data_IF_538236984525
#
_entry.id   IF_538236984525
#
_cell.length_a   1.000
_cell.length_b   1.000
_cell.length_c   1.000
_cell.angle_alpha   90.00
_cell.angle_beta   90.00
_cell.angle_gamma   90.00
#
_symmetry.space_group_name_H-M   'P 1'
#
loop_
_entity.id
_entity.type
_entity.pdbx_description
1 polymer ?
#
# COMPACT_ATOMS: atom_id res chain seq x y z
N UNK A 1 39.05 -26.51 -21.12
CA UNK A 1 37.30 -25.85 -20.71
C UNK A 1 37.53 -24.87 -19.62
N UNK A 2 37.34 -23.57 -20.43
CA UNK A 2 37.80 -22.66 -19.36
C UNK A 2 36.44 -21.93 -18.43
N UNK A 3 36.37 -22.72 -17.50
CA UNK A 3 35.21 -22.14 -16.85
C UNK A 3 35.21 -20.55 -16.68
N UNK A 4 34.06 -19.76 -17.36
CA UNK A 4 34.03 -18.32 -16.73
C UNK A 4 33.07 -18.15 -16.37
N UNK A 5 32.48 -18.82 -15.32
CA UNK A 5 31.97 -17.90 -14.12
C UNK A 5 32.66 -16.98 -13.79
N UNK A 6 32.28 -15.89 -14.28
CA UNK A 6 31.76 -14.39 -13.33
C UNK A 6 31.55 -14.43 -12.18
N UNK A 7 32.04 -14.60 -11.23
CA UNK A 7 31.40 -14.61 -9.74
C UNK A 7 31.35 -12.95 -9.52
N UNK A 8 30.07 -11.96 -10.58
CA UNK A 8 29.21 -10.98 -10.10
C UNK A 8 28.88 -11.21 -8.21
N UNK A 9 29.84 -11.13 -7.40
CA UNK A 9 29.12 -10.98 -6.05
C UNK A 9 28.39 -10.23 -5.43
N UNK A 10 27.43 -9.88 -5.70
CA UNK A 10 26.44 -9.26 -5.40
C UNK A 10 26.46 -9.30 -4.04
N UNK A 11 27.08 -8.18 -3.46
CA UNK A 11 27.22 -8.02 -1.53
C UNK A 11 25.47 -7.72 -1.64
N UNK A 12 25.30 -8.97 -0.99
CA UNK A 12 23.64 -8.39 0.09
C UNK A 12 24.10 -8.05 1.41
N UNK A 13 24.13 -6.51 1.32
CA UNK A 13 23.92 -5.70 2.76
C UNK A 13 23.08 -6.29 3.57
N UNK A 14 22.90 -6.89 4.62
CA UNK A 14 22.44 -6.90 5.97
C UNK A 14 22.29 -5.91 6.99
N UNK A 15 21.26 -5.02 6.91
CA UNK A 15 21.05 -3.97 7.24
C UNK A 15 20.16 -4.62 8.75
N UNK A 16 20.88 -4.10 9.71
CA UNK A 16 19.87 -4.11 11.31
C UNK A 16 18.82 -3.46 10.98
N UNK A 17 17.65 -3.91 11.69
CA UNK A 17 16.03 -3.73 11.92
C UNK A 17 15.46 -1.81 12.02
N UNK A 18 16.69 -1.52 13.22
CA UNK A 18 16.84 -0.45 13.36
C UNK A 18 17.21 0.69 12.50
N UNK A 19 18.33 0.08 11.53
CA UNK A 19 18.68 1.16 10.64
C UNK A 19 17.64 1.41 9.66
N UNK A 20 17.20 0.20 9.15
CA UNK A 20 16.32 0.35 8.30
C UNK A 20 15.22 0.62 8.63
N UNK A 21 14.30 1.35 10.01
CA UNK A 21 13.98 1.89 10.23
C UNK A 21 13.92 3.64 10.24
N UNK A 22 14.98 3.92 10.59
CA UNK A 22 15.61 5.30 11.00
C UNK A 22 15.72 6.23 9.00
N UNK A 23 16.25 4.58 8.03
CA UNK A 23 16.06 5.05 6.58
C UNK A 23 14.96 5.31 6.20
N UNK A 24 13.52 4.53 6.70
CA UNK A 24 12.44 4.75 6.54
C UNK A 24 11.84 5.75 7.19
N UNK A 25 12.25 6.33 8.11
CA UNK A 25 11.65 7.61 8.93
C UNK A 25 12.29 8.83 8.33
N UNK A 26 13.56 8.67 7.78
CA UNK A 26 14.27 9.81 6.82
C UNK A 26 13.65 10.24 5.82
N UNK A 27 13.10 9.32 4.69
CA UNK A 27 12.58 9.07 3.73
C UNK A 27 10.45 9.68 3.72
N UNK A 28 10.27 9.19 4.95
CA UNK A 28 8.72 10.00 5.33
C UNK A 28 9.00 11.19 5.27
N UNK A 29 9.92 12.01 6.29
CA UNK A 29 10.67 13.24 6.73
C UNK A 29 10.87 13.89 5.56
N UNK A 30 11.82 13.37 4.78
CA UNK A 30 12.27 14.32 3.18
C UNK A 30 11.09 14.13 2.13
N UNK A 31 10.19 13.06 2.32
CA UNK A 31 8.55 13.70 1.57
C UNK A 31 7.79 15.07 2.40
N UNK A 32 7.99 15.29 3.12
CA UNK A 32 7.21 16.32 3.75
C UNK A 32 8.40 17.69 3.46
N UNK A 33 9.17 17.57 3.98
CA UNK A 33 10.41 18.94 3.39
C UNK A 33 9.78 19.46 2.37
N UNK A 34 9.62 18.16 1.02
CA UNK A 34 9.56 18.48 -0.31
C UNK A 34 8.41 19.02 -0.39
N UNK A 35 6.84 18.66 0.49
CA UNK A 35 5.80 19.60 0.74
C UNK A 35 5.71 21.13 1.07
N UNK A 36 6.69 21.66 1.73
CA UNK A 36 6.83 22.87 2.40
C UNK A 36 8.13 23.87 1.45
N UNK A 37 8.10 23.52 -0.03
CA UNK A 37 9.22 24.74 -0.30
C UNK A 37 8.22 25.43 -1.14
N UNK A 38 7.34 26.28 -1.28
CA UNK A 38 6.58 26.67 -2.35
C UNK A 38 6.01 27.51 -1.51
N UNK A 39 6.47 28.78 -1.60
CA UNK A 39 5.94 29.99 -1.05
C UNK A 39 5.24 30.60 -2.04
N UNK A 40 4.42 31.31 -1.02
CA UNK A 40 3.40 32.60 -1.88
C UNK A 40 2.33 32.14 -2.70
N UNK A 41 1.07 32.88 -2.51
CA UNK A 41 0.43 33.52 -2.74
C UNK A 41 -1.25 32.94 -1.90
N UNK A 42 -2.18 33.91 -1.36
CA UNK A 42 -3.55 33.98 -0.40
C UNK A 42 -3.96 32.96 -0.47
N UNK A 43 -5.24 32.41 0.07
CA UNK A 43 -6.55 32.25 -0.06
C UNK A 43 -7.07 32.00 -0.76
N UNK A 44 -6.85 30.36 -1.61
CA UNK A 44 -7.50 29.15 -2.33
C UNK A 44 -8.14 28.57 -1.34
N UNK A 45 -9.09 28.47 -1.09
CA UNK A 45 -10.10 26.95 -1.06
C UNK A 45 -9.58 25.56 -1.28
N UNK A 46 -9.06 24.86 -0.80
CA UNK A 46 -8.49 23.71 -0.79
C UNK A 46 -9.36 22.77 -1.36
N UNK A 47 -9.42 22.31 -2.97
CA UNK A 47 -10.71 21.77 -3.15
C UNK A 47 -9.92 20.32 -2.86
N UNK A 48 -11.13 19.89 -1.60
CA UNK A 48 -11.16 18.09 -1.55
C UNK A 48 -10.62 16.87 -2.81
N UNK A 49 -9.09 17.27 -3.16
CA UNK A 49 -8.93 16.14 -4.27
C UNK A 49 -9.65 14.72 -3.60
N UNK A 50 -10.51 14.29 -3.99
CA UNK A 50 -11.02 12.95 -4.41
C UNK A 50 -9.99 11.92 -4.78
N UNK A 51 -9.91 11.51 -4.25
CA UNK A 51 -8.55 10.00 -4.39
C UNK A 51 -9.53 9.69 -5.87
N UNK A 52 -9.13 9.79 -7.07
CA UNK A 52 -9.26 8.78 -8.25
C UNK A 52 -8.70 7.21 -7.63
N UNK A 53 -9.68 6.14 -8.42
CA UNK A 53 -9.22 4.84 -8.47
C UNK A 53 -8.52 5.27 -9.47
N UNK A 54 -7.69 3.72 -9.34
CA UNK A 54 -7.02 3.67 -10.63
C UNK A 54 -7.42 2.51 -11.60
N UNK A 55 -7.72 2.78 -12.93
CA UNK A 55 -8.66 2.09 -13.53
C UNK A 55 -7.96 0.51 -13.55
N UNK A 56 -8.94 -0.51 -12.95
CA UNK A 56 -9.07 -1.48 -12.45
C UNK A 56 -8.96 -2.01 -11.35
N UNK A 57 -8.42 -1.34 -10.26
CA UNK A 57 -8.26 -0.90 -8.68
C UNK A 57 -9.55 -1.48 -8.18
N UNK A 58 -10.91 -0.83 -9.06
CA UNK A 58 -12.05 -1.11 -8.82
C UNK A 58 -12.48 -2.44 -8.66
N UNK A 59 -11.69 -3.54 -9.48
CA UNK A 59 -12.02 -5.01 -9.26
C UNK A 59 -11.43 -5.63 -7.99
N UNK A 60 -10.57 -5.07 -7.18
CA UNK A 60 -10.01 -5.56 -6.45
C UNK A 60 -10.94 -5.66 -4.78
N UNK A 61 -11.17 -6.83 -4.39
CA UNK A 61 -12.70 -7.05 -3.31
C UNK A 61 -11.93 -7.43 -2.24
N UNK A 62 -12.38 -6.54 -1.33
CA UNK A 62 -12.43 -6.78 0.38
C UNK A 62 -12.56 -8.59 0.57
N UNK A 63 -11.73 -9.36 1.49
CA UNK A 63 -12.58 -10.51 1.40
C UNK A 63 -12.83 -10.94 2.85
N UNK A 64 -13.58 -11.40 3.07
CA UNK A 64 -13.62 -12.04 4.48
C UNK A 64 -13.31 -13.69 4.71
N UNK A 65 -12.04 -13.75 3.55
CA UNK A 65 -11.35 -14.60 4.22
C UNK A 65 -10.15 -14.50 5.67
N UNK A 66 -10.68 -15.58 6.44
CA UNK A 66 -9.41 -15.93 7.46
C UNK A 66 -8.16 -16.51 6.63
N UNK A 67 -7.32 -16.30 6.81
CA UNK A 67 -5.95 -16.47 6.66
C UNK A 67 -5.76 -18.31 6.51
N UNK A 68 -6.91 -18.90 6.96
CA UNK A 68 -7.19 -20.98 6.55
C UNK A 68 -8.05 -20.62 5.71
N UNK A 69 -8.51 -20.22 5.22
CA UNK A 69 -9.44 -20.76 4.17
C UNK A 69 -9.43 -19.35 2.91
N UNK A 70 -8.23 -19.44 2.37
CA UNK A 70 -7.97 -18.52 1.25
C UNK A 70 -8.12 -19.09 0.23
N UNK A 71 -9.21 -20.05 -0.08
CA UNK A 71 -9.50 -20.77 -1.46
C UNK A 71 -9.10 -21.10 -2.60
N UNK A 72 -7.64 -21.27 -2.48
CA UNK A 72 -6.47 -21.04 -3.73
C UNK A 72 -5.90 -20.05 -3.76
N UNK A 73 -5.86 -18.53 -3.12
CA UNK A 73 -5.35 -17.52 -2.98
C UNK A 73 -4.51 -17.87 -2.64
N UNK A 74 -2.83 -16.93 -2.99
CA UNK A 74 -1.59 -16.80 -2.04
C UNK A 74 -1.77 -15.37 -1.82
N UNK A 75 -1.13 -15.41 -0.08
CA UNK A 75 -0.73 -14.22 0.06
C UNK A 75 0.25 -13.33 -0.14
N UNK A 76 0.28 -12.35 -1.27
CA UNK A 76 1.18 -11.49 -1.78
C UNK A 76 2.14 -10.51 -0.96
N UNK A 77 1.58 -10.07 0.34
CA UNK A 77 2.01 -9.68 1.28
C UNK A 77 0.71 -8.31 2.48
N UNK A 78 1.46 -7.75 3.19
CA UNK A 78 1.11 -6.54 3.64
C UNK A 78 1.34 -5.67 2.83
N UNK A 79 0.19 -4.88 3.17
CA UNK A 79 0.17 -3.48 2.94
C UNK A 79 -0.12 -2.46 3.86
N UNK A 80 0.14 -1.43 4.25
CA UNK A 80 -0.34 -0.36 5.07
C UNK A 80 -0.60 1.14 4.23
N UNK A 81 -1.73 1.49 4.50
CA UNK A 81 -1.93 2.84 4.09
C UNK A 81 -2.27 3.75 5.59
N UNK A 82 -1.86 5.15 5.53
CA UNK A 82 -1.95 6.11 6.39
C UNK A 82 -2.55 7.04 5.20
N UNK A 83 -3.93 7.16 5.69
CA UNK A 83 -4.61 8.65 4.99
C UNK A 83 -5.07 9.49 6.04
N UNK A 84 -5.00 10.73 5.83
CA UNK A 84 -5.85 12.09 6.29
C UNK A 84 -6.80 12.62 5.33
N UNK A 85 -7.79 12.35 5.93
CA UNK A 85 -9.07 12.87 5.72
C UNK A 85 -10.37 11.40 5.78
N UNK A 86 -11.18 11.10 4.61
CA UNK A 86 -12.48 10.33 4.76
C UNK A 86 -11.85 9.05 4.42
N UNK A 87 -12.63 8.01 5.17
CA UNK A 87 -12.45 6.57 4.75
C UNK A 87 -12.18 6.25 3.60
N UNK A 88 -13.50 6.42 3.18
CA UNK A 88 -13.07 5.75 1.16
C UNK A 88 -12.33 6.71 0.90
N UNK A 89 -11.51 7.23 1.21
CA UNK A 89 -10.00 7.92 0.03
C UNK A 89 -9.42 7.15 0.87
N UNK A 90 -8.82 6.35 2.05
CA UNK A 90 -8.07 5.28 2.52
C UNK A 90 -7.95 4.27 1.35
N UNK A 91 -9.96 3.57 1.71
CA UNK A 91 -9.58 2.72 0.97
C UNK A 91 -9.43 2.18 -0.58
N UNK A 92 -9.80 3.76 -1.18
CA UNK A 92 -9.69 3.78 -2.62
C UNK A 92 -8.10 3.82 -2.85
N UNK A 93 -7.25 4.42 -1.87
CA UNK A 93 -5.68 4.63 -1.98
C UNK A 93 -5.13 3.07 -1.44
N UNK A 94 -6.22 2.17 -1.15
CA UNK A 94 -5.25 0.87 -0.40
C UNK A 94 -5.63 -0.10 -1.70
N UNK A 95 -6.79 0.25 -2.27
CA UNK A 95 -7.10 -0.76 -3.30
C UNK A 95 -6.35 -0.42 -4.59
N UNK A 96 -5.66 0.59 -4.95
CA UNK A 96 -4.82 1.29 -5.74
C UNK A 96 -2.83 0.75 -5.55
N UNK A 97 -3.24 0.42 -4.56
CA UNK A 97 -1.78 -0.03 -4.24
C UNK A 97 -1.64 -1.46 -4.17
N UNK A 98 -2.95 -2.02 -3.75
CA UNK A 98 -3.07 -3.63 -4.03
C UNK A 98 -2.81 -4.03 -5.58
N UNK A 99 -3.20 -3.26 -6.61
CA UNK A 99 -3.30 -3.05 -7.84
C UNK A 99 -2.46 -2.81 -8.47
N UNK A 100 -1.14 -1.68 -8.01
CA UNK A 100 -0.06 -2.11 -8.85
C UNK A 100 0.76 -2.96 -8.36
N UNK A 101 0.51 -3.69 -7.15
CA UNK A 101 1.08 -4.92 -6.50
C UNK A 101 0.47 -6.18 -6.83
N UNK A 102 -0.39 -6.24 -8.39
CA UNK A 102 -0.96 -7.11 -8.86
C UNK A 102 -1.87 -8.11 -7.84
N UNK A 103 -2.14 -7.35 -6.86
CA UNK A 103 -3.35 -8.16 -5.51
C UNK A 103 -4.32 -8.05 -6.65
N UNK A 104 -5.63 -9.29 -6.24
CA UNK A 104 -6.74 -8.92 -6.39
C UNK A 104 -7.90 -9.10 -5.22
N UNK A 105 -7.58 -9.71 -4.11
CA UNK A 105 -8.47 -9.59 -2.65
C UNK A 105 -7.44 -9.14 -1.51
N UNK A 106 -7.74 -8.25 -0.42
CA UNK A 106 -7.56 -7.80 0.71
C UNK A 106 -8.18 -8.26 1.65
N UNK A 107 -7.56 -8.86 2.40
CA UNK A 107 -7.99 -8.67 4.06
C UNK A 107 -7.40 -7.57 5.08
N UNK A 108 -8.57 -7.04 5.58
CA UNK A 108 -7.98 -6.28 6.26
C UNK A 108 -7.91 -6.58 7.80
N UNK A 109 -6.68 -6.61 8.47
CA UNK A 109 -5.92 -7.21 9.38
C UNK A 109 -6.08 -5.95 10.43
N UNK A 110 -6.19 -4.56 10.57
CA UNK A 110 -6.38 -3.53 11.58
C UNK A 110 -6.90 -2.32 10.60
N UNK A 111 -7.76 -1.89 10.98
CA UNK A 111 -8.05 -0.21 11.11
C UNK A 111 -8.41 0.24 12.24
N UNK A 112 -7.02 1.50 12.43
CA UNK A 112 -7.52 2.41 13.17
C UNK A 112 -7.99 4.05 12.77
N UNK A 113 -8.83 4.55 13.16
CA UNK A 113 -9.10 5.93 13.18
C UNK A 113 -8.91 7.02 14.20
N UNK A 114 -8.13 8.01 14.33
CA UNK A 114 -7.80 9.09 14.93
C UNK A 114 -8.75 10.05 14.57
N UNK A 115 -8.65 11.23 15.30
CA UNK A 115 -9.35 12.12 15.10
C UNK A 115 -8.77 13.37 15.91
N UNK A 116 -7.91 14.22 14.92
CA UNK A 116 -7.23 15.22 15.99
C UNK A 116 -7.27 16.65 15.14
N UNK A 117 -7.69 18.00 15.18
CA UNK A 117 -7.79 19.14 15.22
C UNK A 117 -9.02 18.91 14.02
N UNK A 118 -10.00 18.31 14.05
CA UNK A 118 -11.12 18.07 13.12
C UNK A 118 -10.59 17.35 11.81
N UNK A 119 -9.68 16.26 11.95
CA UNK A 119 -8.99 15.85 10.91
C UNK A 119 -9.05 14.16 11.57
N UNK A 120 -9.47 13.21 10.92
CA UNK A 120 -9.53 12.22 10.44
C UNK A 120 -7.88 11.47 10.06
N UNK A 121 -7.51 10.90 10.80
CA UNK A 121 -6.09 10.26 10.05
C UNK A 121 -6.82 8.16 10.12
N UNK A 122 -6.64 8.02 9.10
CA UNK A 122 -6.72 7.09 9.10
C UNK A 122 -5.59 5.87 8.86
N UNK A 123 -5.73 4.85 9.25
CA UNK A 123 -4.43 3.50 9.06
C UNK A 123 -5.36 2.08 8.90
N UNK A 124 -4.96 1.92 7.62
CA UNK A 124 -5.32 0.39 7.11
C UNK A 124 -4.31 -0.20 6.88
N UNK A 125 -4.32 -1.44 7.89
CA UNK A 125 -3.15 -2.47 7.60
C UNK A 125 -4.13 -3.67 6.91
N UNK A 126 -3.80 -4.26 5.92
CA UNK A 126 -4.39 -5.37 4.89
C UNK A 126 -3.50 -6.15 4.44
N UNK A 127 -3.89 -7.37 4.13
CA UNK A 127 -3.04 -8.49 3.68
C UNK A 127 -3.83 -8.74 1.96
N UNK A 128 -2.83 -8.48 1.39
CA UNK A 128 -2.81 -8.73 -0.57
C UNK A 128 -2.71 -9.89 -1.11
N UNK A 129 -4.29 -10.49 -1.43
CA UNK A 129 -3.85 -11.98 -2.10
C UNK A 129 -3.87 -11.54 -3.38
N UNK A 130 -3.52 -13.19 -3.97
CA UNK A 130 -3.70 -13.08 -5.66
C UNK A 130 -4.80 -14.07 -5.50
N UNK A 131 -5.82 -14.35 -5.92
CA UNK A 131 -6.83 -15.70 -6.07
C UNK A 131 -6.95 -15.81 -7.50
N UNK A 132 -6.75 -17.12 -7.74
CA UNK A 132 -7.36 -17.61 -8.86
C UNK A 132 -9.03 -17.06 -9.37
N UNK A 133 -8.58 -16.18 -10.51
CA UNK A 133 -10.11 -16.26 -11.65
C UNK A 133 -10.66 -17.60 -11.06
N UNK A 134 -12.65 -17.21 -10.77
CA UNK A 134 -13.12 -18.57 -10.85
C UNK A 134 -13.03 -18.84 -12.03
N UNK A 135 -11.98 -19.79 -12.89
CA UNK A 135 -12.81 -19.84 -14.32
C UNK A 135 -13.97 -20.69 -14.55
N UNK A 136 -15.48 -20.04 -15.01
CA UNK A 136 -16.44 -20.05 -15.47
C UNK A 136 -16.84 -22.04 -15.28
N UNK A 137 -17.01 -22.55 -14.34
CA UNK A 137 -17.56 -23.79 -14.51
C UNK A 137 -17.96 -24.08 -15.84
N UNK A 138 -17.06 -24.59 -16.79
CA UNK A 138 -17.54 -25.35 -17.87
C UNK A 138 -18.87 -26.17 -17.64
N UNK A 139 -20.02 -25.64 -18.18
CA UNK A 139 -21.08 -26.65 -19.04
C UNK A 139 -20.97 -27.88 -19.59
#
# INVERSE_FOLDING_TARGET
MIDNRNHTSGAVVVVPSDEWDSMRQASLAASQVATLSETSDPEAEKPLIEIEPTPGSEAIKFSNYTSSNLGGCVTAGIIEVQHRGAVNDAITLLKNQAFTLNGNALIVIRMNSTLENQVSTINIEARMLTCPLRLAKGN
#
